data_IF_141391853645
#
_entry.id   IF_141391853645
#
_cell.length_a   1.000
_cell.length_b   1.000
_cell.length_c   1.000
_cell.angle_alpha   90.00
_cell.angle_beta   90.00
_cell.angle_gamma   90.00
#
_symmetry.space_group_name_H-M   'P 1'
#
loop_
_entity.id
_entity.type
_entity.pdbx_description
1 polymer ?
#
# COMPACT_ATOMS: atom_id res chain seq x y z
N UNK A 1 15.80 17.18 -37.49
CA UNK A 1 15.63 16.77 -36.26
C UNK A 1 16.23 15.69 -35.08
N UNK A 2 16.91 16.38 -34.44
CA UNK A 2 17.67 15.46 -33.68
C UNK A 2 16.77 14.30 -32.73
N UNK A 3 16.50 13.56 -32.44
CA UNK A 3 15.90 12.19 -32.07
C UNK A 3 15.70 11.90 -30.60
N UNK A 4 14.75 12.37 -29.62
CA UNK A 4 15.09 12.82 -28.12
C UNK A 4 16.35 11.90 -27.74
N UNK A 5 16.12 10.15 -28.48
CA UNK A 5 17.59 9.05 -27.86
C UNK A 5 18.64 9.44 -28.00
N UNK A 6 19.04 10.87 -28.97
CA UNK A 6 20.24 11.02 -29.21
C UNK A 6 21.08 12.30 -27.86
N UNK A 7 20.02 12.94 -27.28
CA UNK A 7 20.01 14.12 -26.12
C UNK A 7 20.73 13.50 -24.90
N UNK A 8 21.12 12.35 -24.56
CA UNK A 8 21.59 11.46 -23.16
C UNK A 8 22.21 10.53 -23.45
N UNK A 9 23.40 10.84 -24.47
CA UNK A 9 24.80 9.96 -24.91
C UNK A 9 25.51 10.08 -23.82
N UNK A 10 26.09 11.03 -23.16
CA UNK A 10 27.05 11.01 -22.37
C UNK A 10 26.45 11.61 -21.27
N UNK A 11 27.13 11.36 -20.03
CA UNK A 11 26.78 11.68 -18.74
C UNK A 11 26.43 12.59 -18.45
N UNK A 12 27.09 13.64 -18.88
CA UNK A 12 27.55 15.59 -18.52
C UNK A 12 25.86 15.75 -19.45
N UNK A 13 25.80 15.72 -20.54
CA UNK A 13 24.37 15.43 -21.04
C UNK A 13 23.26 15.05 -20.05
N UNK A 14 23.48 13.96 -19.29
CA UNK A 14 22.39 13.86 -18.56
C UNK A 14 22.53 14.27 -17.63
N UNK A 15 23.37 14.62 -16.73
CA UNK A 15 23.17 15.42 -15.61
C UNK A 15 22.63 16.57 -16.08
N UNK A 16 22.99 17.24 -17.12
CA UNK A 16 22.61 18.73 -17.37
C UNK A 16 20.91 18.39 -17.71
N UNK A 17 20.37 17.66 -18.58
CA UNK A 17 18.78 17.45 -18.76
C UNK A 17 18.50 17.20 -17.06
N UNK A 18 19.06 16.57 -16.03
CA UNK A 18 18.33 16.13 -14.90
C UNK A 18 18.31 17.69 -14.23
N UNK A 19 19.33 18.14 -14.47
CA UNK A 19 19.60 19.45 -13.89
C UNK A 19 18.29 20.55 -14.43
N UNK A 20 17.99 20.71 -15.69
CA UNK A 20 17.15 20.88 -16.04
C UNK A 20 15.82 21.02 -16.20
N UNK A 21 15.40 19.84 -15.52
CA UNK A 21 14.03 19.84 -15.29
C UNK A 21 13.74 20.21 -14.00
N UNK A 22 14.63 20.48 -12.62
CA UNK A 22 14.45 21.04 -11.62
C UNK A 22 14.68 22.63 -12.04
N UNK A 23 15.03 23.05 -12.55
CA UNK A 23 14.95 24.51 -13.02
C UNK A 23 13.25 24.94 -13.69
N UNK A 24 13.30 23.71 -14.37
CA UNK A 24 12.16 24.29 -15.42
C UNK A 24 10.56 23.90 -14.23
N UNK A 25 10.70 23.24 -13.46
CA UNK A 25 9.36 23.03 -11.96
C UNK A 25 8.82 24.13 -11.52
N UNK A 26 10.17 24.80 -11.23
CA UNK A 26 10.22 26.22 -10.56
C UNK A 26 9.56 27.06 -11.25
N UNK A 27 9.53 27.01 -12.41
CA UNK A 27 8.85 27.80 -13.67
C UNK A 27 7.41 28.38 -13.21
N UNK A 28 6.72 29.40 -12.99
CA UNK A 28 5.30 29.59 -12.92
C UNK A 28 4.54 29.20 -14.17
N UNK A 29 3.48 28.57 -13.45
CA UNK A 29 2.41 27.75 -14.63
C UNK A 29 1.27 28.76 -14.79
N UNK A 30 1.48 29.19 -16.12
CA UNK A 30 0.63 30.32 -16.40
C UNK A 30 -0.76 29.66 -17.27
N UNK A 31 -0.68 28.46 -18.07
CA UNK A 31 -2.10 28.04 -18.43
C UNK A 31 -1.78 26.65 -18.92
N UNK A 32 -2.13 26.11 -18.99
CA UNK A 32 -2.44 24.65 -19.60
C UNK A 32 -1.65 24.18 -21.37
N UNK A 33 -1.04 23.25 -21.30
CA UNK A 33 -0.35 23.44 -22.51
C UNK A 33 -1.12 23.22 -23.82
N UNK A 34 -2.51 22.57 -24.02
CA UNK A 34 -3.18 22.73 -25.28
C UNK A 34 -4.16 23.79 -25.12
N UNK A 35 -4.56 24.24 -23.74
CA UNK A 35 -5.40 25.09 -23.58
C UNK A 35 -5.50 26.30 -23.03
N UNK A 36 -5.18 26.94 -23.69
CA UNK A 36 -4.71 28.56 -23.05
C UNK A 36 -5.46 29.30 -22.21
N UNK A 37 -6.47 29.01 -22.24
CA UNK A 37 -8.06 29.82 -21.04
C UNK A 37 -7.72 28.64 -19.75
N UNK A 38 -7.20 27.76 -19.47
CA UNK A 38 -7.29 27.13 -18.21
C UNK A 38 -5.88 27.40 -17.77
N UNK A 39 -5.93 27.88 -16.39
CA UNK A 39 -5.32 28.44 -15.73
C UNK A 39 -5.02 27.37 -14.16
N UNK A 40 -4.33 27.05 -13.49
CA UNK A 40 -4.02 26.35 -12.44
C UNK A 40 -4.57 27.03 -11.60
N UNK A 41 -5.29 26.62 -10.06
CA UNK A 41 -5.86 26.98 -9.50
C UNK A 41 -4.88 26.95 -8.03
N UNK A 42 -4.30 25.72 -7.84
CA UNK A 42 -3.04 25.21 -6.91
C UNK A 42 -2.00 24.42 -7.41
N UNK A 43 -0.71 24.70 -7.10
CA UNK A 43 0.33 24.32 -7.24
C UNK A 43 0.87 23.69 -5.95
N UNK A 44 1.02 21.91 -6.52
CA UNK A 44 1.56 21.50 -5.20
C UNK A 44 2.33 20.87 -5.26
N UNK A 45 4.14 21.09 -4.80
CA UNK A 45 4.73 20.34 -4.70
C UNK A 45 5.13 18.89 -4.33
N UNK A 46 6.03 18.18 -5.14
CA UNK A 46 6.20 16.96 -5.00
C UNK A 46 7.23 16.75 -3.94
N UNK A 47 7.64 16.15 -3.03
CA UNK A 47 8.68 15.93 -2.22
C UNK A 47 9.06 14.73 -1.66
N UNK A 48 10.71 14.05 -1.50
CA UNK A 48 10.22 12.76 -0.63
C UNK A 48 9.59 12.64 0.53
N UNK A 49 9.55 12.04 0.93
CA UNK A 49 8.45 11.60 2.46
C UNK A 49 10.11 11.65 3.41
N UNK A 50 10.85 12.60 4.01
CA UNK A 50 11.76 12.03 4.82
C UNK A 50 11.19 11.36 6.10
N UNK A 51 9.74 11.38 6.68
CA UNK A 51 9.97 11.16 7.77
C UNK A 51 8.75 9.42 7.11
N UNK A 52 8.77 9.22 6.22
CA UNK A 52 8.19 7.62 6.05
C UNK A 52 9.00 6.62 5.35
N UNK A 53 10.02 7.14 4.80
CA UNK A 53 11.40 6.87 3.86
C UNK A 53 11.66 6.02 4.68
N UNK A 54 12.01 5.56 6.07
CA UNK A 54 12.62 4.73 6.98
C UNK A 54 11.50 3.32 7.04
N UNK A 55 10.46 3.27 7.10
CA UNK A 55 9.47 2.54 6.63
C UNK A 55 9.09 1.94 5.52
N UNK A 56 9.20 0.77 5.00
CA UNK A 56 9.36 -0.33 3.90
C UNK A 56 7.34 0.00 3.95
N UNK A 57 7.21 0.01 3.08
CA UNK A 57 5.79 -0.20 2.38
C UNK A 57 5.53 -1.42 1.39
N UNK A 58 4.67 -1.58 1.92
CA UNK A 58 4.27 -3.54 0.82
C UNK A 58 2.35 -2.72 0.38
N UNK A 59 2.23 -3.06 -0.80
CA UNK A 59 0.77 -3.11 -1.15
C UNK A 59 0.77 -4.24 -1.59
N UNK A 60 -0.55 -4.71 -0.83
CA UNK A 60 -1.77 -5.94 -0.67
C UNK A 60 -3.12 -5.67 -1.76
N UNK A 61 -2.47 -6.49 -2.25
CA UNK A 61 -4.03 -6.59 -3.61
C UNK A 61 -4.29 -8.23 -3.10
N UNK A 62 -5.83 -8.26 -2.98
CA UNK A 62 -6.92 -9.15 -3.56
C UNK A 62 -7.09 -9.52 -4.52
N UNK A 63 -7.57 -10.84 -5.04
CA UNK A 63 -7.79 -11.09 -6.13
C UNK A 63 -9.46 -10.98 -6.08
N UNK A 64 -10.22 -11.01 -5.02
CA UNK A 64 -11.84 -10.56 -5.00
C UNK A 64 -11.36 -9.66 -3.64
N UNK A 65 -12.62 -9.32 -3.36
CA UNK A 65 -13.21 -8.21 -2.03
C UNK A 65 -13.14 -9.41 -1.26
N UNK A 66 -12.34 -9.00 -0.08
CA UNK A 66 -11.78 -9.80 0.79
C UNK A 66 -12.84 -9.82 2.26
N UNK A 67 -13.71 -8.59 2.05
CA UNK A 67 -15.25 -9.14 2.95
C UNK A 67 -16.18 -8.18 2.02
N UNK A 68 -17.60 -8.23 1.96
CA UNK A 68 -18.71 -7.14 1.97
C UNK A 68 -18.37 -5.63 2.23
N UNK A 69 -18.84 -4.96 1.13
CA UNK A 69 -18.86 -3.60 1.54
C UNK A 69 -19.46 -3.37 2.53
N UNK A 70 -20.31 -3.83 3.40
CA UNK A 70 -21.03 -3.39 4.99
C UNK A 70 -20.26 -3.86 6.03
N UNK A 71 -18.93 -4.13 5.72
CA UNK A 71 -18.08 -4.40 6.93
C UNK A 71 -16.73 -3.71 6.89
N UNK A 72 -16.44 -2.33 5.93
CA UNK A 72 -15.61 -1.57 5.42
C UNK A 72 -14.99 -1.46 7.12
N UNK A 73 -15.45 -0.66 8.25
CA UNK A 73 -15.07 -1.00 9.42
C UNK A 73 -14.17 -2.17 9.83
N UNK A 74 -14.54 -3.18 9.57
CA UNK A 74 -14.30 -4.70 9.67
C UNK A 74 -12.57 -4.52 9.24
N UNK A 75 -13.20 -4.13 8.51
CA UNK A 75 -11.77 -4.41 7.43
C UNK A 75 -10.13 -3.88 7.71
N UNK A 76 -10.60 -2.69 8.31
CA UNK A 76 -9.61 -1.56 8.53
C UNK A 76 -9.03 -2.09 9.60
N UNK A 77 -9.30 -3.11 10.93
CA UNK A 77 -8.53 -3.70 11.38
C UNK A 77 -8.37 -5.52 11.61
N UNK A 78 -8.72 -5.46 9.97
CA UNK A 78 -8.29 -6.59 9.61
C UNK A 78 -6.66 -7.29 10.12
N UNK A 79 -6.36 -8.86 10.06
CA UNK A 79 -5.24 -8.78 10.32
C UNK A 79 -4.74 -10.19 8.94
N UNK A 80 -3.34 -10.08 8.71
CA UNK A 80 -3.13 -10.90 7.87
C UNK A 80 -1.54 -11.26 8.87
N UNK A 81 -1.68 -13.02 8.91
CA UNK A 81 -0.74 -13.71 9.02
C UNK A 81 -0.39 -14.66 8.20
N UNK A 82 0.92 -15.04 7.75
CA UNK A 82 1.49 -16.38 7.28
C UNK A 82 1.50 -17.11 7.88
N UNK A 83 0.86 -18.26 7.43
CA UNK A 83 0.47 -20.14 7.97
C UNK A 83 1.29 -21.01 7.10
N UNK A 84 1.61 -21.99 8.11
CA UNK A 84 1.97 -22.89 7.80
C UNK A 84 1.13 -24.70 8.00
N UNK A 85 0.52 -25.07 7.32
CA UNK A 85 -0.19 -26.22 7.42
C UNK A 85 1.02 -27.82 7.93
N UNK A 86 0.10 -28.72 8.52
CA UNK A 86 1.11 -29.38 8.57
C UNK A 86 1.47 -30.28 7.70
N UNK A 87 1.37 -29.76 6.56
CA UNK A 87 2.20 -30.81 5.07
C UNK A 87 2.47 -29.80 4.66
N UNK A 88 3.47 -28.76 5.56
CA UNK A 88 4.06 -27.72 4.74
C UNK A 88 3.91 -27.05 3.67
N UNK A 89 2.53 -26.93 3.21
CA UNK A 89 1.97 -25.60 3.00
C UNK A 89 1.87 -24.52 3.41
N UNK A 90 2.43 -23.23 2.85
CA UNK A 90 2.53 -22.21 3.22
C UNK A 90 1.28 -21.51 2.48
N UNK A 91 0.03 -20.55 3.43
CA UNK A 91 -0.63 -19.75 3.09
C UNK A 91 -1.05 -19.03 3.96
N UNK A 92 -1.52 -17.51 3.51
CA UNK A 92 -1.91 -16.20 4.21
C UNK A 92 -3.20 -17.07 4.84
N UNK A 93 -3.43 -16.41 5.89
CA UNK A 93 -4.48 -16.40 6.81
C UNK A 93 -5.61 -14.81 7.34
N UNK A 94 -6.32 -14.27 6.98
CA UNK A 94 -6.94 -13.05 6.51
C UNK A 94 -7.78 -13.23 7.88
N UNK A 95 -7.94 -12.58 8.92
CA UNK A 95 -8.67 -12.42 10.34
C UNK A 95 -9.39 -10.99 10.23
N UNK A 96 -10.72 -11.26 10.28
CA UNK A 96 -11.65 -9.87 10.77
C UNK A 96 -11.75 -10.21 12.19
N UNK A 97 -11.95 -9.26 12.81
CA UNK A 97 -12.10 -8.64 14.11
C UNK A 97 -13.39 -9.35 14.64
N UNK A 98 -13.66 -9.67 15.82
CA UNK A 98 -15.23 -9.66 16.14
C UNK A 98 -15.97 -8.74 16.93
N UNK A 99 -17.43 -8.54 16.77
CA UNK A 99 -18.15 -7.29 17.30
C UNK A 99 -16.87 -6.95 18.74
N UNK A 100 -16.95 -7.39 19.20
CA UNK A 100 -16.61 -7.10 21.03
C UNK A 100 -15.08 -7.04 20.88
N UNK A 101 -14.32 -7.25 20.11
CA UNK A 101 -13.01 -6.76 19.63
C UNK A 101 -13.05 -5.37 19.00
N UNK A 102 -14.19 -4.83 18.00
CA UNK A 102 -13.84 -3.63 17.45
C UNK A 102 -14.33 -2.72 18.27
N UNK A 103 -15.67 -2.62 18.97
CA UNK A 103 -15.71 -1.85 20.47
C UNK A 103 -14.39 -1.68 21.19
N UNK A 104 -13.80 -2.61 21.75
CA UNK A 104 -12.76 -2.32 22.37
C UNK A 104 -11.52 -1.70 21.69
N UNK A 105 -11.54 -1.71 20.20
CA UNK A 105 -10.16 -1.22 19.23
C UNK A 105 -10.83 0.51 19.15
N UNK A 106 -11.88 0.59 19.06
CA UNK A 106 -13.08 1.87 19.37
C UNK A 106 -12.59 2.70 20.40
N UNK A 107 -12.55 2.10 21.76
CA UNK A 107 -12.80 2.54 22.86
C UNK A 107 -10.91 3.00 22.73
N UNK A 108 -9.63 2.12 22.75
CA UNK A 108 -8.85 2.23 22.84
C UNK A 108 -8.26 3.29 21.56
N UNK A 109 -8.82 3.48 20.39
CA UNK A 109 -8.10 4.68 20.10
C UNK A 109 -8.87 6.14 20.49
N UNK A 110 -9.65 5.92 21.09
CA UNK A 110 -10.56 7.12 22.24
C UNK A 110 -9.56 7.46 23.17
N UNK A 111 -8.52 6.58 24.02
CA UNK A 111 -8.09 6.75 24.74
C UNK A 111 -6.57 6.91 24.62
N UNK A 112 -6.32 6.93 23.04
CA UNK A 112 -4.76 6.88 22.64
C UNK A 112 -3.62 6.10 22.82
N UNK A 113 -4.27 4.83 23.04
CA UNK A 113 -3.33 3.67 23.27
C UNK A 113 -3.63 2.64 22.22
N UNK A 114 -2.77 2.10 21.77
CA UNK A 114 -2.99 0.33 20.74
C UNK A 114 -3.52 -0.48 20.88
N UNK A 115 -3.51 -1.05 22.52
CA UNK A 115 -4.17 -2.08 23.25
C UNK A 115 -4.33 -1.93 24.74
N UNK A 116 -5.22 -1.56 25.15
CA UNK A 116 -5.35 -2.40 26.68
C UNK A 116 -5.13 -3.09 27.38
N UNK A 117 -3.84 -3.26 28.17
CA UNK A 117 -3.09 -4.48 28.75
C UNK A 117 -4.10 -5.44 29.62
N UNK A 118 -5.26 -5.19 30.08
CA UNK A 118 -6.15 -6.41 30.32
C UNK A 118 -7.28 -6.76 29.41
N UNK A 119 -7.26 -6.43 28.22
CA UNK A 119 -8.14 -6.88 27.66
C UNK A 119 -7.95 -8.08 26.01
N UNK A 120 -8.29 -9.07 25.78
CA UNK A 120 -7.80 -9.77 24.46
C UNK A 120 -8.93 -9.34 23.45
N UNK A 121 -8.13 -9.36 22.45
CA UNK A 121 -9.12 -9.23 21.52
C UNK A 121 -8.84 -10.48 20.56
N UNK A 122 -10.16 -10.57 19.92
CA UNK A 122 -10.16 -11.83 19.16
C UNK A 122 -10.81 -11.41 18.11
N UNK A 123 -9.83 -12.22 16.60
CA UNK A 123 -10.09 -11.99 15.35
C UNK A 123 -10.35 -13.86 14.40
N UNK A 124 -11.59 -13.92 14.15
CA UNK A 124 -11.59 -14.99 13.03
C UNK A 124 -11.38 -15.17 12.22
N UNK A 125 -10.91 -16.28 11.80
CA UNK A 125 -10.06 -16.59 10.36
C UNK A 125 -11.78 -16.42 9.19
N UNK A 126 -11.54 -15.61 8.13
CA UNK A 126 -12.79 -15.62 7.34
C UNK A 126 -12.39 -16.06 6.35
N UNK A 127 -10.91 -16.38 6.06
CA UNK A 127 -10.79 -16.66 4.25
C UNK A 127 -8.90 -16.63 4.48
N UNK A 128 -8.77 -17.70 3.57
CA UNK A 128 -7.26 -18.43 3.18
C UNK A 128 -6.78 -18.24 1.98
N UNK A 129 -5.58 -17.33 1.73
CA UNK A 129 -5.37 -16.62 0.20
C UNK A 129 -3.85 -17.69 0.03
N UNK A 130 -3.67 -17.77 -1.18
CA UNK A 130 -1.89 -18.23 -1.65
C UNK A 130 -1.48 -16.63 -2.08
N UNK A 131 -0.15 -16.44 -1.61
CA UNK A 131 0.32 -15.40 -1.96
C UNK A 131 1.34 -15.43 -2.99
N UNK A 132 1.58 -14.49 -3.74
CA UNK A 132 2.40 -13.83 -5.06
C UNK A 132 3.20 -12.89 -4.24
N UNK A 133 4.86 -12.63 -3.77
CA UNK A 133 5.50 -11.39 -3.28
C UNK A 133 6.10 -11.10 -4.92
N UNK A 134 6.29 -10.02 -5.30
CA UNK A 134 6.95 -9.26 -6.20
C UNK A 134 7.78 -8.33 -5.40
N UNK A 135 9.29 -8.00 -5.77
CA UNK A 135 10.23 -7.05 -4.91
C UNK A 135 11.13 -6.11 -5.95
N UNK A 136 12.02 -5.17 -5.68
CA UNK A 136 12.71 -4.66 -6.32
C UNK A 136 13.92 -6.02 -7.27
N UNK A 137 13.89 -6.90 -6.61
CA UNK A 137 14.42 -8.09 -7.08
C UNK A 137 13.80 -8.86 -8.23
N UNK A 138 12.59 -8.87 -7.82
CA UNK A 138 11.59 -9.87 -9.22
C UNK A 138 11.75 -9.19 -10.67
N UNK A 139 12.64 -10.32 -11.66
CA UNK A 139 12.30 -10.07 -12.93
C UNK A 139 10.67 -9.21 -13.49
N UNK A 140 11.02 -7.92 -14.37
CA UNK A 140 10.02 -7.49 -14.81
C UNK A 140 9.32 -6.66 -13.18
N UNK A 141 9.97 -6.33 -12.45
CA UNK A 141 9.73 -5.19 -10.92
C UNK A 141 9.43 -3.63 -11.69
N UNK A 142 7.99 -3.43 -11.79
CA UNK A 142 7.66 -2.09 -11.55
C UNK A 142 7.80 -1.21 -10.54
N UNK A 143 8.73 -0.22 -10.60
CA UNK A 143 8.37 0.95 -9.56
C UNK A 143 7.21 1.07 -9.24
N UNK A 144 6.59 1.45 -8.28
CA UNK A 144 5.48 2.35 -7.76
C UNK A 144 5.82 2.98 -6.60
N UNK A 145 4.50 3.88 -6.51
CA UNK A 145 4.73 4.70 -5.48
C UNK A 145 3.22 5.40 -5.13
N UNK A 146 3.34 5.48 -3.81
CA UNK A 146 2.18 6.50 -3.31
C UNK A 146 2.79 7.80 -2.59
N UNK A 147 1.38 8.55 -2.96
CA UNK A 147 1.31 10.17 -2.51
C UNK A 147 0.48 10.04 -1.25
N UNK A 148 1.22 10.92 -0.81
CA UNK A 148 0.46 11.37 1.18
C UNK A 148 0.28 13.11 1.09
N UNK A 149 -0.70 13.08 1.40
CA UNK A 149 -1.18 14.63 1.05
C UNK A 149 -1.20 15.23 2.68
N UNK A 150 -0.07 16.23 3.00
CA UNK A 150 -0.36 16.61 4.59
C UNK A 150 -0.20 18.32 3.88
N UNK A 151 -1.12 19.06 5.60
CA UNK A 151 -0.72 20.74 5.51
C UNK A 151 0.03 20.95 5.06
N UNK A 152 1.16 20.85 4.77
CA UNK A 152 2.94 21.17 4.42
C UNK A 152 3.33 20.69 3.64
N UNK A 153 2.55 20.01 2.16
CA UNK A 153 2.61 19.80 1.18
C UNK A 153 2.46 18.11 0.93
N UNK A 154 2.88 17.96 -0.54
CA UNK A 154 2.11 16.27 -0.83
C UNK A 154 3.64 15.45 -0.76
N UNK A 155 3.65 14.34 -0.65
CA UNK A 155 4.89 13.74 0.03
C UNK A 155 4.75 12.49 -1.10
N UNK A 156 6.17 12.02 -1.56
CA UNK A 156 5.78 10.07 -2.24
C UNK A 156 6.54 9.73 -1.34
N UNK A 157 6.27 8.37 -1.76
CA UNK A 157 6.80 7.33 -0.89
C UNK A 157 7.17 5.90 -1.94
N UNK A 158 7.93 5.24 -1.74
CA UNK A 158 8.17 3.71 -2.80
C UNK A 158 7.57 2.73 -2.14
N UNK A 159 6.50 2.23 -2.82
CA UNK A 159 6.16 0.79 -2.62
C UNK A 159 6.98 -0.06 -3.41
N UNK A 160 7.91 -0.71 -2.17
CA UNK A 160 8.87 -2.05 -2.62
C UNK A 160 8.29 -3.12 -3.19
N UNK A 161 7.64 -3.56 -2.30
CA UNK A 161 6.94 -4.78 -2.61
C UNK A 161 5.08 -4.54 -2.80
N UNK A 162 5.07 -5.61 -4.13
CA UNK A 162 3.61 -5.82 -4.24
C UNK A 162 3.56 -7.09 -3.50
N UNK A 163 2.08 -7.80 -2.80
CA UNK A 163 1.69 -8.40 -2.31
C UNK A 163 0.59 -9.12 -3.29
N UNK A 164 0.46 -9.64 -4.08
CA UNK A 164 -1.03 -10.62 -4.96
C UNK A 164 -1.20 -11.76 -3.91
N UNK A 165 -2.60 -11.45 -3.33
CA UNK A 165 -3.60 -12.57 -2.67
C UNK A 165 -4.79 -13.41 -3.28
N UNK A 166 -4.60 -14.41 -3.66
CA UNK A 166 -5.31 -15.37 -4.27
C UNK A 166 -6.34 -16.33 -3.71
N UNK A 167 -7.62 -16.27 -3.32
CA UNK A 167 -8.31 -16.58 -2.39
C UNK A 167 -7.65 -18.51 -2.30
N UNK A 168 -7.70 -19.21 -1.82
CA UNK A 168 -7.23 -20.52 -1.48
C UNK A 168 -8.93 -21.58 -1.69
N UNK A 169 -8.88 -22.69 -2.40
CA UNK A 169 -9.93 -23.29 -3.05
C UNK A 169 -9.78 -24.21 -1.55
N UNK A 170 -11.11 -24.58 -0.79
CA UNK A 170 -11.05 -25.97 0.61
C UNK A 170 -11.67 -26.77 -0.49
N UNK A 171 -10.54 -28.03 -0.64
CA UNK A 171 -10.60 -28.85 -0.96
C UNK A 171 -11.66 -29.56 -0.75
N UNK A 172 -12.83 -30.81 -1.87
CA UNK A 172 -13.73 -31.09 -1.00
C UNK A 172 -13.66 -31.92 -0.06
N UNK A 173 -14.47 -32.16 1.13
CA UNK A 173 -14.32 -32.63 2.28
C UNK A 173 -13.85 -32.02 3.28
N UNK A 174 -12.98 -31.00 3.32
CA UNK A 174 -11.93 -30.31 4.45
C UNK A 174 -13.14 -29.16 4.66
N UNK A 175 -13.49 -29.39 6.38
CA UNK A 175 -14.13 -28.93 6.56
C UNK A 175 -13.37 -27.05 6.97
N UNK A 176 -14.10 -26.09 7.12
CA UNK A 176 -13.30 -24.68 7.27
C UNK A 176 -12.84 -24.66 8.58
N UNK A 177 -11.52 -24.06 8.38
CA UNK A 177 -10.48 -24.16 9.81
C UNK A 177 -11.14 -22.69 10.44
N UNK A 178 -11.96 -22.86 11.70
CA UNK A 178 -12.52 -22.11 12.27
C UNK A 178 -11.26 -21.55 13.24
N UNK A 179 -10.05 -21.68 12.56
CA UNK A 179 -8.61 -20.68 14.02
C UNK A 179 -9.64 -19.27 14.36
N UNK A 180 -9.16 -19.16 15.63
CA UNK A 180 -9.16 -17.92 16.40
C UNK A 180 -7.67 -17.62 16.37
N UNK A 181 -7.58 -15.98 16.02
CA UNK A 181 -6.61 -15.41 16.77
C UNK A 181 -6.88 -14.54 18.21
N UNK A 182 -5.78 -14.77 19.23
CA UNK A 182 -6.58 -13.78 20.42
C UNK A 182 -5.29 -12.96 20.14
N UNK A 183 -5.23 -11.69 20.55
CA UNK A 183 -4.12 -10.74 20.74
C UNK A 183 -3.99 -10.29 21.54
#
# INVERSE_FOLDING_TARGET
MMKEEDLYMDRESQINAINRTFEEAQKEIECHYSKPHVKPVEILPLFPDSDLWKYPFAQVMFDSDPAPISEIEEMSQAMIRGVMDESGEQFVAYFLPTEDTIRKRKRDAEEGVEYMDDDEYEYRMAREYNWNVKNKASKGYEENYFFVFRPDGVFYNELETRVRLSKRRLKPGVQPNNSKLVV
#
